data_IF_528197167878
#
_entry.id   IF_528197167878
#
_cell.length_a   1.000
_cell.length_b   1.000
_cell.length_c   1.000
_cell.angle_alpha   90.00
_cell.angle_beta   90.00
_cell.angle_gamma   90.00
#
_symmetry.space_group_name_H-M   'P 1'
#
loop_
_entity.id
_entity.type
_entity.pdbx_description
1 polymer ?
#
# COMPACT_ATOMS: atom_id res chain seq x y z
N UNK A 1 -9.26 19.07 12.88
CA UNK A 1 -10.28 18.68 14.16
C UNK A 1 -9.21 16.48 13.70
N UNK A 2 -9.17 16.03 14.72
CA UNK A 2 -8.53 14.66 14.65
C UNK A 2 -9.91 13.60 13.98
N UNK A 3 -9.28 12.63 12.93
CA UNK A 3 -8.00 12.16 13.25
C UNK A 3 -7.80 11.50 11.53
N UNK A 4 -6.34 11.21 11.23
CA UNK A 4 -5.17 10.90 10.21
C UNK A 4 -6.01 9.12 10.62
N UNK A 5 -6.18 8.61 9.87
CA UNK A 5 -6.56 7.40 9.75
C UNK A 5 -5.21 6.46 9.21
N UNK A 6 -3.89 7.10 9.96
CA UNK A 6 -2.62 7.10 10.27
C UNK A 6 -1.66 5.91 10.44
N UNK A 7 -1.37 4.94 10.49
CA UNK A 7 -0.73 4.24 10.84
C UNK A 7 1.01 4.33 11.24
N UNK A 8 1.52 4.88 12.01
CA UNK A 8 2.83 5.14 12.44
C UNK A 8 3.46 3.90 12.69
N UNK A 9 4.51 2.95 12.09
CA UNK A 9 5.24 2.05 12.20
C UNK A 9 6.74 2.37 12.61
N UNK A 10 7.39 1.42 13.25
CA UNK A 10 7.98 1.22 14.05
C UNK A 10 9.66 2.05 12.68
N UNK A 11 10.28 2.62 13.20
CA UNK A 11 11.37 3.11 11.98
C UNK A 11 12.43 2.24 11.73
N UNK A 12 12.29 1.58 13.00
CA UNK A 12 13.27 0.16 12.95
C UNK A 12 12.81 -0.92 11.42
N UNK A 13 11.12 -1.04 11.03
CA UNK A 13 11.22 -1.36 9.70
C UNK A 13 11.48 -0.59 8.42
N UNK A 14 12.60 -1.27 7.53
CA UNK A 14 12.99 -0.67 6.85
C UNK A 14 12.23 -0.69 5.24
N UNK A 15 12.36 -0.07 4.32
CA UNK A 15 11.96 -0.68 2.82
C UNK A 15 12.69 -1.55 2.32
N UNK A 16 12.37 -2.74 1.71
CA UNK A 16 13.03 -3.84 0.75
C UNK A 16 13.08 -2.89 -0.86
N UNK A 17 14.20 -3.54 -1.24
CA UNK A 17 14.88 -3.78 -2.33
C UNK A 17 13.40 -4.40 -3.34
N UNK A 18 13.21 -3.48 -4.30
CA UNK A 18 12.05 -4.41 -5.49
C UNK A 18 11.92 -5.69 -5.42
N UNK A 19 13.19 -6.32 -5.65
CA UNK A 19 13.71 -7.56 -6.60
C UNK A 19 13.42 -8.74 -4.89
N UNK A 20 13.08 -7.98 -3.85
CA UNK A 20 12.91 -8.83 -2.20
C UNK A 20 11.44 -8.78 -1.83
N UNK A 21 10.77 -7.98 -2.32
CA UNK A 21 9.01 -7.69 -2.53
C UNK A 21 8.83 -9.12 -3.03
N UNK A 22 7.32 -9.81 -2.10
CA UNK A 22 7.05 -10.74 -1.92
C UNK A 22 5.92 -10.13 -2.73
N UNK A 23 5.31 -10.63 -4.21
CA UNK A 23 3.52 -10.45 -4.24
C UNK A 23 2.62 -11.58 -4.11
N UNK A 24 1.62 -10.98 -3.55
CA UNK A 24 0.49 -11.63 -2.70
C UNK A 24 -0.56 -11.47 -3.74
N UNK A 25 -1.51 -12.96 -3.45
CA UNK A 25 -2.66 -12.90 -4.13
C UNK A 25 -3.79 -11.80 -3.49
N UNK A 26 -4.27 -10.62 -4.51
CA UNK A 26 -5.18 -9.51 -4.01
C UNK A 26 -7.03 -10.02 -4.13
N UNK A 27 -6.81 -9.82 -3.00
CA UNK A 27 -9.08 -10.14 -3.08
C UNK A 27 -9.45 -8.67 -3.07
N UNK A 28 -10.58 -8.28 -3.74
CA UNK A 28 -11.18 -7.27 -4.01
C UNK A 28 -11.81 -6.89 -2.90
N UNK A 29 -12.07 -5.77 -2.45
CA UNK A 29 -13.05 -5.42 -0.81
C UNK A 29 -12.15 -6.23 0.53
N UNK A 30 -10.96 -6.79 0.43
CA UNK A 30 -10.45 -6.90 1.52
C UNK A 30 -9.31 -5.26 1.81
N UNK A 31 -9.01 -5.80 3.46
CA UNK A 31 -8.25 -4.37 3.48
C UNK A 31 -6.79 -4.57 3.92
N UNK A 32 -6.12 -3.61 3.00
CA UNK A 32 -4.84 -3.44 2.72
C UNK A 32 -4.06 -2.16 3.32
N UNK A 33 -2.71 -1.89 3.38
CA UNK A 33 -1.87 -0.77 3.60
C UNK A 33 -1.00 -0.57 2.55
N UNK A 34 -0.93 0.65 2.39
CA UNK A 34 -0.27 1.68 1.91
C UNK A 34 0.94 2.73 2.17
N UNK A 35 2.16 2.40 1.68
CA UNK A 35 2.65 3.54 2.69
C UNK A 35 3.35 4.73 1.64
N UNK A 36 3.12 6.06 1.34
CA UNK A 36 3.82 6.86 1.11
C UNK A 36 5.72 6.90 1.61
N UNK A 37 5.89 6.57 2.44
CA UNK A 37 7.50 6.87 3.26
C UNK A 37 7.16 7.46 4.65
N UNK A 38 8.00 7.83 5.24
CA UNK A 38 8.38 8.36 6.50
C UNK A 38 7.96 7.46 7.46
N UNK A 39 7.17 5.75 7.40
CA UNK A 39 6.62 4.88 7.85
C UNK A 39 5.58 5.40 8.71
N UNK A 40 4.88 6.02 7.65
CA UNK A 40 3.44 6.65 7.46
C UNK A 40 2.51 5.94 6.48
N UNK A 41 1.57 5.11 7.36
CA UNK A 41 0.66 3.77 6.19
C UNK A 41 -0.62 4.62 6.77
N UNK A 42 -0.91 3.85 5.62
CA UNK A 42 -2.77 4.45 5.54
C UNK A 42 -3.72 2.98 5.06
N UNK A 43 -4.88 2.84 5.49
CA UNK A 43 -5.48 1.77 5.30
C UNK A 43 -6.14 1.88 3.83
N UNK A 44 -5.72 1.06 3.06
CA UNK A 44 -7.09 1.42 1.92
C UNK A 44 -7.44 0.25 1.03
N UNK A 45 -8.06 -0.22 0.20
CA UNK A 45 -8.52 -1.37 -0.50
C UNK A 45 -8.93 -1.33 -2.25
N UNK A 46 -8.47 -2.75 -2.67
CA UNK A 46 -8.31 -2.73 -4.10
C UNK A 46 -9.92 -2.88 -4.75
N UNK A 47 -9.51 -1.35 -5.43
CA UNK A 47 -10.55 -1.75 -6.50
C UNK A 47 -11.06 -1.78 -7.67
N UNK A 48 -10.04 -2.14 -8.37
CA UNK A 48 -9.41 -2.37 -9.77
C UNK A 48 -8.22 -3.34 -9.77
N UNK A 49 -8.04 -4.40 -10.70
CA UNK A 49 -7.07 -4.81 -11.28
C UNK A 49 -6.99 -4.58 -12.55
N UNK A 50 -5.85 -4.00 -12.58
CA UNK A 50 -5.84 -3.61 -14.46
C UNK A 50 -5.35 -4.75 -15.03
N UNK A 51 -5.90 -4.86 -15.92
CA UNK A 51 -5.50 -6.05 -17.17
C UNK A 51 -3.95 -5.64 -18.18
N UNK A 52 -3.01 -5.54 -17.37
CA UNK A 52 -1.49 -5.14 -18.08
C UNK A 52 -0.77 -6.55 -18.19
N UNK A 53 0.25 -6.09 -18.88
CA UNK A 53 0.88 -7.60 -19.33
C UNK A 53 1.93 -6.92 -18.31
N UNK A 54 2.07 -6.07 -17.43
CA UNK A 54 3.26 -5.51 -16.13
C UNK A 54 3.44 -6.58 -15.14
N UNK A 55 4.05 -7.00 -15.10
CA UNK A 55 4.67 -7.83 -13.58
C UNK A 55 5.32 -7.03 -12.53
N UNK A 56 5.09 -6.67 -11.25
CA UNK A 56 3.50 -6.64 -10.44
C UNK A 56 2.71 -5.94 -11.61
N UNK A 57 1.16 -6.43 -11.58
CA UNK A 57 0.21 -5.73 -12.05
C UNK A 57 0.10 -4.15 -11.47
N UNK A 58 -0.41 -3.62 -12.45
CA UNK A 58 -1.17 -2.35 -11.82
C UNK A 58 -2.49 -2.30 -11.22
N UNK A 59 -2.93 -2.04 -10.19
CA UNK A 59 -3.84 -1.65 -9.27
C UNK A 59 -4.23 -0.27 -8.97
N UNK A 60 -5.85 -0.47 -8.61
CA UNK A 60 -6.10 1.00 -8.41
C UNK A 60 -7.01 0.99 -6.91
N UNK A 61 -6.05 1.16 -5.93
CA UNK A 61 -6.52 0.81 -4.71
C UNK A 61 -7.44 2.99 -3.95
N UNK A 62 -8.33 2.63 -3.26
CA UNK A 62 -8.73 4.09 -2.48
C UNK A 62 -8.28 3.73 -0.76
N UNK A 63 -7.47 4.50 -0.91
CA UNK A 63 -7.21 5.25 0.30
C UNK A 63 -8.03 5.79 1.50
N UNK A 64 -8.10 5.50 2.95
CA UNK A 64 -9.33 6.19 3.31
C UNK A 64 -7.95 7.01 4.49
N UNK A 65 -8.35 8.29 4.23
CA UNK A 65 -7.38 9.44 4.90
C UNK A 65 -8.31 10.36 6.02
N UNK A 66 -9.22 9.32 6.68
CA UNK A 66 -10.06 10.13 7.73
C UNK A 66 -11.39 9.87 7.04
N UNK A 67 -12.35 11.44 6.69
CA UNK A 67 -13.48 11.02 6.53
C UNK A 67 -13.17 11.34 4.77
N UNK A 68 -11.92 11.72 4.04
CA UNK A 68 -11.85 11.93 2.49
C UNK A 68 -11.16 10.68 2.04
N UNK A 69 -11.55 10.30 0.87
CA UNK A 69 -11.09 9.13 0.18
C UNK A 69 -10.09 9.79 -0.61
N UNK A 70 -9.22 9.02 -1.31
CA UNK A 70 -8.38 9.08 -2.31
C UNK A 70 -7.67 7.90 -3.11
N UNK A 71 -7.75 8.18 -4.36
CA UNK A 71 -7.70 6.95 -5.53
C UNK A 71 -6.08 6.96 -5.92
N UNK A 72 -5.68 5.97 -6.05
CA UNK A 72 -4.19 5.90 -6.51
C UNK A 72 -4.14 4.84 -7.23
N UNK A 73 -3.64 4.86 -8.64
CA UNK A 73 -2.94 3.74 -9.44
C UNK A 73 -1.35 3.25 -8.68
N UNK A 74 -1.03 1.95 -8.37
CA UNK A 74 -0.38 1.65 -7.61
C UNK A 74 0.34 0.25 -8.06
N UNK A 75 1.44 -0.57 -7.71
CA UNK A 75 1.46 -1.38 -8.29
C UNK A 75 1.67 -2.81 -7.39
N UNK A 76 0.90 -3.67 -7.67
CA UNK A 76 0.66 -4.60 -6.50
C UNK A 76 1.33 -4.96 -5.61
N UNK A 77 2.97 -4.70 -5.91
CA UNK A 77 3.68 -5.08 -4.28
C UNK A 77 4.33 -4.06 -3.78
N UNK A 78 3.59 -2.84 -4.32
CA UNK A 78 3.83 -1.73 -3.49
C UNK A 78 2.75 -1.16 -2.21
N UNK A 79 1.43 -2.40 -2.26
CA UNK A 79 0.92 -2.55 -0.83
C UNK A 79 1.38 -3.58 -0.21
N UNK A 80 0.93 -3.73 1.44
CA UNK A 80 1.07 -4.68 2.21
C UNK A 80 -0.33 -5.06 2.70
N UNK A 81 -0.16 -6.65 3.15
CA UNK A 81 -0.96 -6.72 4.27
C UNK A 81 -1.27 -6.62 5.68
N UNK A 82 -0.35 -5.99 6.24
CA UNK A 82 0.26 -5.33 7.13
C UNK A 82 0.74 -4.14 6.89
N UNK A 83 0.31 -3.13 7.94
CA UNK A 83 1.36 -2.09 7.99
C UNK A 83 2.73 -1.71 7.93
N UNK A 84 3.54 -3.05 8.74
CA UNK A 84 4.95 -3.52 8.43
C UNK A 84 5.01 -3.97 6.84
N UNK A 85 4.99 -4.73 6.21
CA UNK A 85 4.55 -4.93 4.94
C UNK A 85 4.29 -3.87 4.17
N UNK A 86 3.54 -3.06 4.20
CA UNK A 86 3.36 -1.78 3.23
C UNK A 86 4.92 -0.50 3.32
N UNK A 87 4.66 -0.90 4.75
CA UNK A 87 6.98 0.14 4.75
C UNK A 87 7.74 -0.78 3.84
N UNK A 88 7.48 -1.70 4.03
CA UNK A 88 8.77 -2.66 3.29
C UNK A 88 8.44 -2.41 1.81
N UNK A 89 7.31 -2.37 1.52
CA UNK A 89 7.20 -2.28 0.19
C UNK A 89 6.93 -0.79 -0.60
N UNK A 90 7.51 0.58 0.38
CA UNK A 90 7.42 1.34 0.08
C UNK A 90 8.46 1.91 -1.19
N UNK A 91 7.62 2.60 -2.31
CA UNK A 91 8.98 3.38 -3.35
C UNK A 91 10.14 3.82 -2.54
N UNK A 92 11.05 3.58 -2.49
CA UNK A 92 12.76 3.94 -2.63
C UNK A 92 13.07 4.74 -3.23
N UNK A 93 13.10 5.80 -4.07
CA UNK A 93 13.44 6.89 -4.63
C UNK A 93 15.43 6.71 -4.65
#
# INVERSE_FOLDING_TARGET
MKGRNKIKVSPKVKPLHIFDRVPFEISLSERYYFSFGSNEVFPCEVIEVLDTNEDPKAILIELYLGPDKSRHYVKMDEIGRTPEEAVRNTITL
#
